data_IF_802714124280
#
_entry.id   IF_802714124280
#
_cell.length_a   1.000
_cell.length_b   1.000
_cell.length_c   1.000
_cell.angle_alpha   90.00
_cell.angle_beta   90.00
_cell.angle_gamma   90.00
#
_symmetry.space_group_name_H-M   'P 1'
#
loop_
_entity.id
_entity.type
_entity.pdbx_description
1 polymer ?
#
# COMPACT_ATOMS: atom_id res chain seq x y z
N UNK A 1 -27.93 -39.96 27.78
CA UNK A 1 -26.73 -38.86 27.19
C UNK A 1 -25.60 -39.58 26.70
N UNK A 2 -25.79 -39.53 24.95
CA UNK A 2 -24.65 -39.57 24.42
C UNK A 2 -25.01 -38.84 23.16
N UNK A 3 -25.40 -38.02 22.76
CA UNK A 3 -25.93 -37.01 21.69
C UNK A 3 -25.06 -35.67 21.29
N UNK A 4 -24.06 -35.19 22.21
CA UNK A 4 -23.76 -34.19 22.22
C UNK A 4 -21.54 -34.46 21.82
N UNK A 5 -21.27 -35.66 21.59
CA UNK A 5 -19.95 -35.73 21.80
C UNK A 5 -19.54 -36.17 20.25
N UNK A 6 -20.03 -35.87 19.05
CA UNK A 6 -19.83 -36.33 17.83
C UNK A 6 -20.53 -35.38 16.77
N UNK A 7 -20.44 -33.82 17.79
CA UNK A 7 -20.12 -32.81 16.28
C UNK A 7 -19.35 -31.71 16.60
N UNK A 8 -18.21 -32.40 17.11
CA UNK A 8 -16.54 -31.74 17.14
C UNK A 8 -15.81 -31.89 16.11
N UNK A 9 -16.12 -32.70 15.83
CA UNK A 9 -14.82 -32.95 14.69
C UNK A 9 -15.26 -33.02 13.07
N UNK A 10 -14.92 -32.23 12.37
CA UNK A 10 -14.17 -32.08 11.05
C UNK A 10 -15.29 -31.33 10.23
N UNK A 11 -15.60 -30.28 10.12
CA UNK A 11 -15.28 -29.45 8.24
C UNK A 11 -14.37 -29.48 8.23
N UNK A 12 -14.24 -30.64 7.16
CA UNK A 12 -12.69 -30.78 6.54
C UNK A 12 -12.43 -29.39 6.32
N UNK A 13 -11.50 -28.47 6.36
CA UNK A 13 -11.35 -27.46 5.78
C UNK A 13 -9.95 -27.99 4.36
N UNK A 14 -10.52 -28.02 3.81
CA UNK A 14 -8.85 -27.76 2.90
C UNK A 14 -8.11 -26.91 3.24
N UNK A 15 -7.13 -26.87 3.74
CA UNK A 15 -6.06 -25.72 3.53
C UNK A 15 -5.53 -26.08 3.02
N UNK A 16 -4.86 -24.84 2.44
CA UNK A 16 -4.22 -24.41 1.40
C UNK A 16 -2.75 -23.20 1.34
N UNK A 17 -1.82 -24.19 2.29
CA UNK A 17 -0.94 -24.42 3.01
C UNK A 17 0.09 -23.17 2.38
N UNK A 18 0.38 -24.06 0.70
CA UNK A 18 1.18 -23.61 -0.03
C UNK A 18 1.26 -22.05 -0.73
N UNK A 19 -0.19 -21.70 -0.58
CA UNK A 19 -0.78 -20.92 -1.49
C UNK A 19 -0.03 -19.37 -1.08
N UNK A 20 0.51 -18.19 -1.22
CA UNK A 20 1.53 -17.41 -0.97
C UNK A 20 0.76 -16.33 -1.58
N UNK A 21 0.07 -16.42 -2.60
CA UNK A 21 -0.84 -14.77 -2.86
C UNK A 21 -2.01 -15.20 -3.19
N UNK A 22 -2.96 -14.53 -2.44
CA UNK A 22 -4.70 -14.31 -2.20
C UNK A 22 -5.14 -12.92 -2.76
N UNK A 23 -6.02 -13.61 -3.90
CA UNK A 23 -6.56 -12.26 -4.71
C UNK A 23 -8.00 -12.59 -3.97
N UNK A 24 -8.75 -11.39 -3.04
CA UNK A 24 -10.35 -11.00 -2.70
C UNK A 24 -11.09 -10.18 -3.10
N UNK A 25 -12.18 -10.63 -3.77
CA UNK A 25 -12.69 -9.81 -4.38
C UNK A 25 -14.16 -9.51 -3.65
N UNK A 26 -14.76 -10.41 -3.21
CA UNK A 26 -15.54 -10.28 -2.27
C UNK A 26 -16.73 -11.00 -2.92
N UNK A 27 -17.89 -11.63 -2.35
CA UNK A 27 -19.05 -12.14 -3.15
C UNK A 27 -18.35 -13.46 -4.01
N UNK A 28 -18.58 -14.53 -2.90
CA UNK A 28 -18.15 -15.91 -3.47
C UNK A 28 -19.52 -16.47 -2.82
N UNK A 29 -20.84 -16.88 -3.57
CA UNK A 29 -21.75 -17.66 -3.40
C UNK A 29 -21.67 -18.73 -2.19
N UNK A 30 -22.79 -18.38 -1.14
CA UNK A 30 -22.06 -18.77 0.11
C UNK A 30 -22.00 -20.62 0.51
N UNK A 31 -22.65 -20.90 -0.63
CA UNK A 31 -22.42 -22.73 -0.67
C UNK A 31 -21.73 -23.26 -0.99
N UNK A 32 -20.11 -22.92 -1.38
CA UNK A 32 -19.19 -23.49 -1.39
C UNK A 32 -17.82 -23.58 -0.78
N UNK A 33 -17.70 -22.12 -0.50
CA UNK A 33 -16.06 -21.43 0.61
C UNK A 33 -16.05 -21.99 1.73
N UNK A 34 -16.94 -22.62 2.12
CA UNK A 34 -16.98 -23.30 4.02
C UNK A 34 -16.21 -23.83 4.30
N UNK A 35 -15.06 -24.42 3.42
CA UNK A 35 -14.52 -25.80 3.55
C UNK A 35 -12.79 -24.76 3.34
N UNK A 36 -12.38 -23.92 2.51
CA UNK A 36 -11.22 -22.81 2.09
C UNK A 36 -10.32 -22.22 3.36
N UNK A 37 -9.34 -22.80 3.16
CA UNK A 37 -8.52 -21.61 4.44
C UNK A 37 -7.01 -21.42 3.37
N UNK A 38 -6.70 -20.36 3.97
CA UNK A 38 -5.34 -19.81 3.40
C UNK A 38 -4.51 -19.59 4.29
N UNK A 39 -4.02 -20.06 5.93
CA UNK A 39 -3.30 -19.97 6.68
C UNK A 39 -2.14 -19.24 6.89
N UNK A 40 -1.25 -19.67 5.63
CA UNK A 40 0.07 -18.99 5.71
C UNK A 40 -0.03 -18.31 4.28
N UNK A 41 -0.69 -17.15 4.25
CA UNK A 41 -0.36 -15.99 2.99
C UNK A 41 1.11 -15.11 3.24
N UNK A 42 1.23 -14.48 2.09
CA UNK A 42 2.39 -13.53 2.35
C UNK A 42 1.87 -12.66 1.42
N UNK A 43 1.13 -12.60 0.76
CA UNK A 43 0.54 -11.38 -0.28
C UNK A 43 -0.99 -11.12 -0.13
N UNK A 44 -1.67 -10.28 -0.58
CA UNK A 44 -3.04 -10.09 -0.32
C UNK A 44 -3.11 -9.01 -1.23
N UNK A 45 -3.96 -9.18 -2.05
CA UNK A 45 -4.76 -8.06 -2.87
C UNK A 45 -6.29 -8.13 -2.42
N UNK A 46 -6.64 -7.27 -1.99
CA UNK A 46 -8.26 -7.00 -1.15
C UNK A 46 -9.05 -6.06 -1.74
N UNK A 47 -10.80 -6.42 -2.12
CA UNK A 47 -11.50 -5.39 -2.71
C UNK A 47 -11.93 -4.64 -1.27
N UNK A 48 -11.95 -3.30 -0.66
CA UNK A 48 -13.17 -3.10 0.21
C UNK A 48 -14.20 -2.27 -0.14
N UNK A 49 -15.15 -2.63 1.10
CA UNK A 49 -15.17 -3.54 2.16
C UNK A 49 -15.16 -4.85 1.67
N UNK A 50 -14.84 -5.62 2.78
CA UNK A 50 -15.08 -7.13 2.12
C UNK A 50 -16.46 -7.80 2.93
N UNK A 51 -16.63 -8.96 2.99
CA UNK A 51 -18.09 -9.24 3.62
C UNK A 51 -17.12 -10.35 4.84
N UNK A 52 -18.30 -10.63 6.14
CA UNK A 52 -17.92 -11.50 6.90
C UNK A 52 -17.39 -12.74 6.83
N UNK A 53 -17.56 -12.96 5.84
CA UNK A 53 -16.77 -14.75 5.58
C UNK A 53 -15.21 -14.51 5.01
N UNK A 54 -14.33 -13.29 5.16
CA UNK A 54 -12.85 -12.59 4.59
C UNK A 54 -12.40 -13.24 5.23
N UNK A 55 -12.70 -13.79 7.18
CA UNK A 55 -11.89 -14.20 8.73
C UNK A 55 -12.20 -15.76 8.27
N UNK A 56 -13.16 -15.98 7.61
CA UNK A 56 -12.97 -17.30 8.12
C UNK A 56 -12.17 -18.30 6.68
N UNK A 57 -12.02 -17.32 5.35
CA UNK A 57 -11.17 -17.41 4.48
C UNK A 57 -9.40 -17.66 5.13
N UNK A 58 -9.15 -16.63 5.37
CA UNK A 58 -8.11 -16.02 5.62
C UNK A 58 -8.20 -15.69 7.45
N UNK A 59 -8.20 -16.16 8.26
CA UNK A 59 -8.04 -16.56 9.82
C UNK A 59 -6.79 -15.94 10.55
N UNK A 60 -5.96 -15.91 9.59
CA UNK A 60 -4.21 -15.32 9.94
C UNK A 60 -4.05 -14.51 9.12
N UNK A 61 -2.91 -13.24 10.03
CA UNK A 61 -2.08 -12.64 8.53
C UNK A 61 -0.78 -12.27 9.22
N UNK A 62 -0.20 -13.48 10.09
CA UNK A 62 1.01 -13.37 11.07
C UNK A 62 1.83 -13.30 9.94
N UNK A 63 1.75 -14.25 8.94
CA UNK A 63 2.95 -13.95 7.60
C UNK A 63 2.46 -12.93 7.01
N UNK A 64 1.60 -12.07 6.82
CA UNK A 64 1.19 -11.22 5.94
C UNK A 64 2.41 -9.97 5.61
N UNK A 65 3.10 -9.92 4.49
CA UNK A 65 4.40 -9.31 4.09
C UNK A 65 3.79 -7.73 3.67
N UNK A 66 2.85 -8.21 2.32
CA UNK A 66 2.59 -7.63 1.03
C UNK A 66 0.98 -7.41 0.92
N UNK A 67 0.75 -5.68 1.08
CA UNK A 67 -0.92 -5.97 1.09
C UNK A 67 -1.20 -4.99 -0.38
N UNK A 68 -2.09 -5.41 -0.72
CA UNK A 68 -2.63 -4.14 -1.66
C UNK A 68 -4.33 -4.15 -1.76
N UNK A 69 -4.47 -3.09 -1.51
CA UNK A 69 -6.40 -2.49 -1.10
C UNK A 69 -6.90 -1.56 -2.68
N UNK A 70 -7.51 -2.55 -2.91
CA UNK A 70 -8.33 -2.17 -3.84
C UNK A 70 -9.90 -1.26 -3.61
N UNK A 71 -9.77 0.04 -3.33
CA UNK A 71 -11.09 0.47 -2.54
C UNK A 71 -11.83 1.04 -3.82
N UNK A 72 -13.39 0.56 -3.60
CA UNK A 72 -14.18 0.81 -4.44
C UNK A 72 -14.95 1.95 -3.88
N UNK A 73 -15.58 1.90 -2.78
CA UNK A 73 -15.78 3.28 -2.04
C UNK A 73 -15.57 3.67 -1.21
N UNK A 74 -15.59 4.85 -1.13
CA UNK A 74 -14.80 5.81 0.50
C UNK A 74 -15.93 5.44 0.92
N UNK A 75 -15.91 4.74 2.12
CA UNK A 75 -16.73 5.01 3.49
C UNK A 75 -16.37 4.52 4.56
N UNK A 76 -16.66 4.64 5.85
CA UNK A 76 -16.48 4.72 6.90
C UNK A 76 -15.99 3.22 7.09
N UNK A 77 -16.81 2.13 6.94
CA UNK A 77 -16.72 0.63 6.60
C UNK A 77 -15.77 0.14 6.08
N UNK A 78 -14.64 0.81 5.12
CA UNK A 78 -13.45 -0.03 4.23
C UNK A 78 -12.41 1.05 5.45
N UNK A 79 -12.48 2.09 6.12
CA UNK A 79 -11.45 2.62 7.02
C UNK A 79 -11.31 1.52 7.81
N UNK A 80 -12.28 1.75 8.47
CA UNK A 80 -12.28 0.46 10.22
C UNK A 80 -11.65 -1.08 9.20
N UNK A 81 -12.34 -1.14 8.48
CA UNK A 81 -11.49 -3.13 7.82
C UNK A 81 -10.26 -2.86 8.05
N UNK A 82 -9.61 -1.75 6.88
CA UNK A 82 -8.04 -1.58 6.72
C UNK A 82 -7.33 -1.38 8.10
N UNK A 83 -8.23 -0.28 8.84
CA UNK A 83 -7.40 -0.66 10.59
C UNK A 83 -7.20 -1.61 11.03
N UNK A 84 -8.05 -1.98 11.03
CA UNK A 84 -8.15 -3.79 11.32
C UNK A 84 -6.98 -4.64 10.88
N UNK A 85 -7.25 -5.08 9.14
CA UNK A 85 -6.44 -5.59 8.70
C UNK A 85 -4.52 -5.06 8.68
N UNK A 86 -4.41 -3.95 9.13
CA UNK A 86 -3.33 -3.39 9.68
C UNK A 86 -2.45 -3.65 10.65
N UNK A 87 -3.59 -3.27 11.87
CA UNK A 87 -3.10 -4.08 13.26
C UNK A 87 -3.23 -5.53 13.44
N UNK A 88 -3.82 -6.20 12.59
CA UNK A 88 -3.80 -7.74 12.53
C UNK A 88 -2.68 -8.56 11.83
N UNK A 89 -1.74 -8.05 10.60
CA UNK A 89 -0.34 -7.68 9.74
C UNK A 89 0.95 -7.77 10.52
N UNK A 90 1.21 -8.30 11.56
CA UNK A 90 2.42 -7.54 12.38
C UNK A 90 3.69 -7.75 11.72
N UNK A 91 3.75 -8.43 10.69
CA UNK A 91 4.80 -8.33 9.62
C UNK A 91 4.88 -7.31 8.22
N UNK A 92 3.53 -6.51 7.71
CA UNK A 92 3.92 -5.93 7.00
C UNK A 92 4.75 -5.07 6.79
N UNK A 93 5.20 -5.22 5.34
CA UNK A 93 6.05 -4.83 5.18
C UNK A 93 5.77 -3.65 3.91
N UNK A 94 4.79 -4.13 3.22
CA UNK A 94 4.46 -3.83 1.78
C UNK A 94 3.04 -3.29 1.66
N UNK A 95 2.84 -1.82 1.85
CA UNK A 95 1.20 -1.58 1.47
C UNK A 95 0.98 -0.74 0.20
N UNK A 96 0.37 -1.07 -0.25
CA UNK A 96 -0.57 -0.57 -1.80
C UNK A 96 -1.57 0.13 -1.66
N UNK A 97 -2.24 1.31 -1.46
CA UNK A 97 -3.51 1.66 -1.22
C UNK A 97 -3.14 2.97 -2.53
N UNK A 98 -5.00 3.64 -2.35
CA UNK A 98 -5.07 4.82 -2.85
C UNK A 98 -4.72 5.92 -2.60
N UNK A 99 -4.19 7.47 -3.03
CA UNK A 99 -3.82 8.39 -2.38
C UNK A 99 -5.00 8.35 -1.31
N UNK A 100 -5.82 8.67 -1.82
CA UNK A 100 -7.09 9.38 -0.85
C UNK A 100 -7.08 8.34 0.82
N UNK A 101 -7.59 7.75 0.89
CA UNK A 101 -7.36 6.21 1.69
C UNK A 101 -6.10 6.20 2.84
N UNK A 102 -5.29 6.56 1.84
CA UNK A 102 -3.85 6.49 2.42
C UNK A 102 -3.98 8.27 3.59
N UNK A 103 -4.77 9.44 2.96
CA UNK A 103 -4.40 10.67 3.47
C UNK A 103 -5.28 10.49 4.63
N UNK A 104 -6.69 9.48 4.66
CA UNK A 104 -7.54 8.88 6.08
C UNK A 104 -6.76 8.44 7.17
N UNK A 105 -5.47 7.27 6.41
CA UNK A 105 -5.04 6.52 7.44
C UNK A 105 -4.08 7.21 8.36
N UNK A 106 -3.23 8.19 7.27
CA UNK A 106 -2.11 9.10 7.65
C UNK A 106 -2.83 9.85 9.20
N UNK A 107 -3.74 10.56 9.20
CA UNK A 107 -4.23 10.67 10.51
C UNK A 107 -4.97 9.45 11.39
N UNK A 108 -5.02 8.39 11.40
CA UNK A 108 -5.05 7.60 11.96
C UNK A 108 -3.40 6.87 12.58
N UNK A 109 -3.27 7.22 14.00
CA UNK A 109 -1.85 6.98 14.57
C UNK A 109 -1.42 5.64 14.20
N UNK A 110 -1.43 4.71 13.65
CA UNK A 110 -1.42 3.64 12.79
C UNK A 110 0.66 3.16 13.74
N UNK A 111 0.46 2.79 14.72
CA UNK A 111 1.58 2.34 14.98
C UNK A 111 2.41 0.98 14.36
N UNK A 112 2.13 0.94 13.26
CA UNK A 112 2.79 -0.67 12.27
C UNK A 112 4.38 -0.56 12.31
N UNK A 113 4.89 -0.91 13.20
CA UNK A 113 6.38 -0.76 13.38
C UNK A 113 7.29 -1.57 12.01
N UNK A 114 6.69 -2.34 11.57
CA UNK A 114 7.06 -3.01 10.33
C UNK A 114 6.73 -2.66 9.07
N UNK A 115 5.99 -1.53 8.66
CA UNK A 115 5.82 -0.72 7.15
C UNK A 115 6.77 -0.10 6.80
N UNK A 116 7.54 -0.45 5.75
CA UNK A 116 8.70 0.34 5.20
C UNK A 116 8.47 0.66 3.83
N UNK A 117 7.31 -0.16 3.07
CA UNK A 117 7.45 0.27 1.53
C UNK A 117 5.54 0.72 1.48
N UNK A 118 5.56 1.81 0.78
CA UNK A 118 4.27 2.37 1.03
C UNK A 118 3.96 2.73 -0.71
N UNK A 119 2.85 2.61 -1.40
CA UNK A 119 2.47 2.73 -3.06
C UNK A 119 1.23 3.16 -3.08
N UNK A 120 1.34 4.64 -2.83
CA UNK A 120 -0.13 5.51 -3.38
C UNK A 120 -0.59 5.50 -5.18
N UNK A 121 -1.57 4.62 -4.45
CA UNK A 121 -1.98 4.70 -5.97
C UNK A 121 -3.07 6.03 -6.90
N UNK A 122 -3.63 6.11 -7.96
CA UNK A 122 -4.23 6.83 -8.08
C UNK A 122 -5.67 6.48 -8.11
N UNK A 123 -6.77 6.96 -7.31
CA UNK A 123 -7.84 6.97 -6.98
C UNK A 123 -8.60 6.45 -8.53
N UNK A 124 -9.27 4.85 -8.49
CA UNK A 124 -9.89 4.63 -9.77
C UNK A 124 -10.87 5.43 -10.80
N UNK A 125 -11.60 6.60 -10.35
CA UNK A 125 -12.22 7.56 -11.02
C UNK A 125 -11.42 8.62 -11.60
N UNK A 126 -10.32 8.84 -11.11
CA UNK A 126 -9.56 9.93 -11.71
C UNK A 126 -7.88 9.33 -12.00
N UNK A 127 -7.99 9.05 -13.13
CA UNK A 127 -6.49 9.02 -13.77
C UNK A 127 -5.46 10.02 -13.65
N UNK A 128 -5.83 11.37 -13.25
CA UNK A 128 -4.91 12.14 -12.83
C UNK A 128 -5.29 12.57 -11.43
N UNK A 129 -5.10 11.53 -10.64
CA UNK A 129 -4.99 12.08 -8.87
C UNK A 129 -3.19 12.39 -8.85
N UNK A 130 -2.54 13.46 -8.65
CA UNK A 130 -1.45 13.80 -8.27
C UNK A 130 -1.75 14.46 -6.82
N UNK A 131 -0.66 14.18 -6.03
CA UNK A 131 -0.78 14.79 -4.91
C UNK A 131 -0.10 15.99 -4.87
N UNK A 132 -1.01 17.07 -4.01
CA UNK A 132 -0.18 18.68 -3.93
C UNK A 132 0.65 18.57 -2.95
N UNK A 133 1.26 20.00 -2.29
CA UNK A 133 1.86 19.90 -1.47
C UNK A 133 1.44 19.91 -0.17
N UNK A 134 0.58 20.26 0.38
CA UNK A 134 -0.24 19.82 1.78
C UNK A 134 -0.62 18.27 1.97
N UNK A 135 -0.95 17.78 1.09
CA UNK A 135 -1.25 16.33 0.92
C UNK A 135 -0.08 15.23 1.27
N UNK A 136 1.00 16.07 0.43
CA UNK A 136 2.22 15.54 0.93
C UNK A 136 3.21 16.00 1.99
N UNK A 137 2.75 17.34 2.61
CA UNK A 137 3.25 16.92 4.13
C UNK A 137 2.21 16.27 5.11
N UNK A 138 0.85 16.16 4.89
CA UNK A 138 0.14 15.23 5.92
C UNK A 138 0.97 14.10 5.95
N UNK A 139 1.52 13.23 4.53
CA UNK A 139 2.01 11.41 4.49
C UNK A 139 3.50 12.37 4.89
N UNK A 140 4.67 12.93 5.00
CA UNK A 140 5.62 13.47 5.43
C UNK A 140 5.25 13.43 7.18
N UNK A 141 4.64 13.82 7.26
CA UNK A 141 4.48 14.65 8.95
C UNK A 141 3.52 13.13 9.64
N UNK A 142 3.20 12.54 9.25
CA UNK A 142 2.77 10.75 9.83
C UNK A 142 3.76 9.80 10.28
N UNK A 143 3.45 9.14 11.01
CA UNK A 143 4.06 8.10 11.44
C UNK A 143 4.44 6.74 10.52
N UNK A 144 3.93 6.81 9.34
CA UNK A 144 3.79 5.85 8.33
C UNK A 144 5.23 6.82 7.66
N UNK A 145 4.83 7.89 7.28
CA UNK A 145 5.81 9.05 6.53
C UNK A 145 7.25 8.68 7.10
N UNK A 146 7.18 9.00 8.30
CA UNK A 146 8.33 8.66 9.26
C UNK A 146 9.24 7.35 9.19
N UNK A 147 8.38 6.35 8.91
CA UNK A 147 9.07 5.25 9.32
C UNK A 147 9.27 4.58 7.40
N UNK A 148 8.77 4.82 6.55
CA UNK A 148 9.01 4.60 5.29
C UNK A 148 10.14 4.78 4.27
N UNK A 149 10.82 3.67 4.00
CA UNK A 149 12.32 4.20 3.21
C UNK A 149 11.37 3.80 2.13
N UNK A 150 10.82 3.41 0.95
CA UNK A 150 10.14 3.13 0.16
C UNK A 150 9.06 3.85 -0.32
N UNK A 151 8.94 4.88 -1.17
CA UNK A 151 7.54 5.53 -1.12
C UNK A 151 7.22 5.53 -3.01
N UNK A 152 5.89 4.76 -3.52
CA UNK A 152 6.06 5.26 -4.85
C UNK A 152 4.68 6.08 -5.00
N UNK A 153 5.12 7.21 -5.53
CA UNK A 153 3.22 8.33 -4.98
C UNK A 153 4.14 8.66 -7.07
N UNK A 154 2.30 9.98 -7.12
CA UNK A 154 2.52 10.64 -8.11
C UNK A 154 2.09 12.11 -7.54
N UNK A 155 2.59 12.71 -7.59
CA UNK A 155 2.55 14.54 -7.26
C UNK A 155 2.66 15.56 -8.37
N UNK A 156 2.15 16.70 -7.75
CA UNK A 156 1.88 17.91 -8.80
C UNK A 156 3.08 18.68 -9.41
N UNK A 157 4.20 18.88 -8.38
CA UNK A 157 5.19 19.98 -8.80
C UNK A 157 6.11 19.30 -8.19
N UNK A 158 7.14 19.24 -9.17
CA UNK A 158 8.95 18.78 -8.59
C UNK A 158 9.21 19.58 -7.51
N UNK A 159 8.88 20.60 -6.81
CA UNK A 159 9.14 21.14 -5.77
C UNK A 159 9.11 19.96 -4.43
N UNK A 160 7.54 19.34 -4.46
CA UNK A 160 7.58 18.34 -3.37
C UNK A 160 8.29 17.29 -3.21
N UNK A 161 9.12 16.66 -4.54
CA UNK A 161 9.91 15.79 -4.42
C UNK A 161 11.55 16.60 -3.39
N UNK A 162 11.19 17.57 -3.31
CA UNK A 162 12.87 17.85 -1.99
C UNK A 162 12.30 18.45 -0.61
N UNK A 163 11.22 18.61 -0.63
CA UNK A 163 10.46 18.02 0.57
C UNK A 163 9.95 17.61 1.42
N UNK A 164 9.56 15.89 0.71
CA UNK A 164 9.36 14.74 0.88
C UNK A 164 11.19 14.22 1.28
N UNK A 165 12.18 14.18 0.51
CA UNK A 165 13.15 13.72 0.51
C UNK A 165 13.57 14.56 2.02
N UNK A 166 13.44 15.87 2.51
CA UNK A 166 13.78 16.76 3.62
C UNK A 166 13.33 15.83 4.82
N UNK A 167 11.68 15.57 4.45
CA UNK A 167 11.06 15.22 6.11
C UNK A 167 11.42 14.42 6.46
N UNK A 168 10.93 12.88 5.28
CA UNK A 168 11.10 11.57 5.80
C UNK A 168 12.14 10.97 5.54
N UNK A 169 13.00 11.33 6.49
CA UNK A 169 14.49 11.33 7.29
C UNK A 169 14.67 9.22 6.47
N UNK A 170 14.12 8.62 7.06
CA UNK A 170 14.14 6.74 6.60
C UNK A 170 14.11 6.79 5.33
N UNK A 171 13.56 7.64 4.31
CA UNK A 171 13.54 7.51 2.91
C UNK A 171 14.73 6.99 2.04
N UNK A 172 14.83 6.06 1.79
CA UNK A 172 16.10 5.23 0.67
C UNK A 172 15.69 5.34 -0.74
N UNK A 173 14.18 5.00 -0.91
CA UNK A 173 14.36 4.79 -2.44
C UNK A 173 12.82 6.03 -2.33
N UNK A 174 12.69 7.00 -3.53
CA UNK A 174 11.57 7.84 -3.74
C UNK A 174 11.09 7.67 -5.36
N UNK A 175 10.12 6.67 -5.37
CA UNK A 175 9.41 6.42 -7.06
C UNK A 175 8.53 7.48 -7.13
N UNK A 176 8.36 7.93 -8.58
CA UNK A 176 7.03 8.89 -8.82
C UNK A 176 7.10 9.28 -10.07
N UNK A 177 6.21 9.78 -10.30
CA UNK A 177 5.50 10.40 -11.69
C UNK A 177 4.85 12.05 -10.68
N UNK A 178 5.57 13.28 -11.91
CA UNK A 178 5.23 14.40 -11.70
C UNK A 178 4.26 15.32 -12.73
N UNK A 179 3.29 16.05 -12.24
CA UNK A 179 2.44 16.69 -13.51
C UNK A 179 3.51 17.81 -13.97
N UNK A 180 4.41 18.25 -13.59
CA UNK A 180 4.58 19.11 -14.36
C UNK A 180 6.49 18.80 -14.70
N UNK A 181 6.32 17.25 -15.53
CA UNK A 181 7.30 16.85 -16.12
C UNK A 181 6.70 16.85 -17.59
N UNK A 182 7.51 17.65 -18.28
CA UNK A 182 7.59 17.83 -19.75
C UNK A 182 8.20 17.41 -20.39
N UNK A 183 8.98 16.35 -20.08
CA UNK A 183 10.17 15.48 -20.26
C UNK A 183 9.96 14.66 -22.09
N UNK A 184 8.52 14.67 -22.34
CA UNK A 184 7.91 13.54 -22.99
C UNK A 184 8.20 14.71 -24.40
N UNK A 185 8.63 16.10 -24.11
CA UNK A 185 8.49 17.54 -25.24
C UNK A 185 10.09 17.66 -26.04
N UNK A 186 11.08 17.20 -24.91
CA UNK A 186 12.27 17.86 -25.68
C UNK A 186 13.37 16.64 -25.25
N UNK A 187 14.35 16.59 -26.32
CA UNK A 187 15.34 15.74 -26.21
C UNK A 187 16.55 15.73 -24.63
N UNK A 188 16.24 16.54 -24.00
CA UNK A 188 17.01 16.78 -22.83
C UNK A 188 16.12 16.10 -21.44
N UNK A 189 16.48 15.86 -20.78
CA UNK A 189 15.57 15.49 -19.83
C UNK A 189 15.61 16.33 -18.56
N UNK A 190 15.34 17.52 -18.96
CA UNK A 190 15.16 18.60 -17.87
C UNK A 190 15.14 18.69 -16.40
N UNK A 191 13.86 18.17 -16.65
CA UNK A 191 13.55 17.44 -15.23
C UNK A 191 14.95 16.55 -14.27
N UNK A 192 15.42 15.73 -15.06
CA UNK A 192 16.16 14.85 -14.23
C UNK A 192 18.02 15.77 -14.22
N UNK A 193 18.19 16.70 -14.88
CA UNK A 193 18.93 17.53 -14.75
C UNK A 193 18.68 18.73 -13.70
N UNK A 194 17.38 18.99 -13.26
CA UNK A 194 17.16 19.40 -12.57
C UNK A 194 17.25 19.04 -11.27
N UNK A 195 16.74 17.78 -10.83
CA UNK A 195 17.07 16.91 -9.74
C UNK A 195 18.35 16.64 -9.49
N UNK A 196 19.57 16.36 -10.54
CA UNK A 196 20.89 16.11 -9.93
C UNK A 196 21.21 17.70 -9.90
N UNK A 197 20.98 18.66 -10.23
CA UNK A 197 21.64 20.23 -9.64
C UNK A 197 20.93 20.46 -8.31
N UNK A 198 19.58 20.12 -7.92
CA UNK A 198 18.93 20.36 -6.43
C UNK A 198 19.32 19.27 -6.00
N UNK A 199 19.89 18.06 -5.57
CA UNK A 199 20.60 16.60 -5.03
C UNK A 199 21.46 17.04 -4.88
N UNK A 200 21.79 16.25 -3.54
CA UNK A 200 23.80 16.00 -3.62
C UNK A 200 24.13 14.65 -4.49
N UNK A 201 25.15 14.94 -4.99
CA UNK A 201 25.83 14.26 -5.94
C UNK A 201 25.91 12.37 -5.53
N UNK A 202 25.60 12.04 -4.44
CA UNK A 202 25.66 11.02 -3.21
C UNK A 202 24.26 10.09 -4.08
N UNK A 203 23.14 11.19 -4.50
CA UNK A 203 22.02 10.46 -4.92
C UNK A 203 22.78 9.78 -6.56
N UNK A 204 21.34 8.75 -6.80
CA UNK A 204 21.63 8.16 -7.91
C UNK A 204 19.96 8.34 -8.46
N UNK A 205 19.57 9.08 -9.68
CA UNK A 205 18.56 9.10 -10.17
C UNK A 205 17.94 8.57 -11.39
N UNK A 206 17.26 7.56 -11.85
CA UNK A 206 17.16 7.26 -12.91
C UNK A 206 15.57 6.84 -13.32
N UNK A 207 15.37 7.18 -15.04
CA UNK A 207 14.04 7.19 -14.98
C UNK A 207 13.80 6.12 -15.83
N UNK A 208 12.28 5.46 -15.76
CA UNK A 208 12.25 3.97 -16.35
C UNK A 208 10.74 4.07 -16.46
N UNK A 209 10.86 3.92 -17.94
CA UNK A 209 9.85 4.08 -18.83
C UNK A 209 9.66 6.12 -19.09
N UNK A 210 8.85 6.52 -19.79
CA UNK A 210 8.71 7.86 -19.83
C UNK A 210 8.40 8.59 -18.89
N UNK A 211 7.43 8.29 -17.50
CA UNK A 211 7.21 9.30 -16.55
C UNK A 211 7.64 8.87 -15.75
N UNK A 212 8.54 7.63 -15.06
CA UNK A 212 8.42 7.02 -13.73
C UNK A 212 9.99 7.61 -13.34
N UNK A 213 9.94 8.37 -12.50
CA UNK A 213 11.64 8.93 -12.02
C UNK A 213 11.91 8.22 -11.18
N UNK A 214 12.67 7.79 -9.84
CA UNK A 214 13.79 7.38 -9.44
C UNK A 214 14.86 7.74 -8.60
N UNK A 215 14.63 8.46 -7.37
CA UNK A 215 15.79 8.69 -6.20
C UNK A 215 16.38 7.96 -5.45
N UNK A 216 17.16 7.35 -5.86
CA UNK A 216 18.05 6.55 -4.79
C UNK A 216 18.72 7.35 -3.63
N UNK A 217 18.78 7.36 -2.40
CA UNK A 217 18.44 8.69 -0.97
C UNK A 217 19.92 7.46 -0.36
N UNK A 218 21.33 7.88 -0.30
CA UNK A 218 22.29 7.33 0.26
C UNK A 218 22.64 8.18 0.97
N UNK A 219 22.24 8.18 2.61
CA UNK A 219 22.20 8.97 3.31
C UNK A 219 23.26 8.34 4.46
#
# INVERSE_FOLDING_TARGET
MEFEKYLKDLRDYNSYDRVKDVFYKGCIDNSTLFSIRYPKICRLTLKLPFDNNFWNIIPRLDHLTSLEVIQTQENYRSEYQLKDLLNRAARLDFLSVDAISFLLLAQLNITHASLRRLQLKPYRSRTNCYLNAAQCSILADSLLGHQCEVLIIRIENRTIILDLIDKMHNLRALNFECQDDNSLLHSNDEFVEWLRNSLPETYSISRHRSRLIRVWINR
#
